data_IF_485800566863
#
_entry.id   IF_485800566863
#
_cell.length_a   1.000
_cell.length_b   1.000
_cell.length_c   1.000
_cell.angle_alpha   90.00
_cell.angle_beta   90.00
_cell.angle_gamma   90.00
#
_symmetry.space_group_name_H-M   'P 1'
#
loop_
_entity.id
_entity.type
_entity.pdbx_description
1 polymer ?
#
# COMPACT_ATOMS: atom_id res chain seq x y z
N UNK A 1 26.95 39.45 80.97
CA UNK A 1 27.32 38.24 82.13
C UNK A 1 27.88 37.32 80.98
N UNK A 2 29.18 36.28 81.04
CA UNK A 2 29.70 36.58 82.51
C UNK A 2 30.00 35.29 82.53
N UNK A 3 31.23 34.78 81.60
CA UNK A 3 32.20 33.64 81.73
C UNK A 3 31.87 32.03 82.43
N UNK A 4 32.96 31.66 82.19
CA UNK A 4 33.42 30.43 82.75
C UNK A 4 32.72 28.80 82.28
N UNK A 5 32.75 27.92 81.84
CA UNK A 5 34.60 27.35 82.01
C UNK A 5 35.10 26.15 80.87
N UNK A 6 36.46 27.30 80.74
CA UNK A 6 37.56 26.53 80.01
C UNK A 6 37.99 24.97 81.26
N UNK A 7 38.31 23.94 80.55
CA UNK A 7 39.13 23.31 81.44
C UNK A 7 38.72 22.11 82.16
N UNK A 8 37.57 21.03 81.83
CA UNK A 8 37.67 19.88 82.50
C UNK A 8 36.93 18.82 81.66
N UNK A 9 37.28 17.89 81.33
CA UNK A 9 37.18 16.34 81.02
C UNK A 9 38.16 15.98 79.88
N UNK A 10 39.75 15.82 80.52
CA UNK A 10 40.79 15.22 80.07
C UNK A 10 40.51 14.11 81.30
N UNK A 11 39.48 12.85 81.21
CA UNK A 11 39.31 11.75 82.05
C UNK A 11 38.57 10.97 81.25
N UNK A 12 39.20 10.73 80.09
CA UNK A 12 38.53 9.12 79.34
C UNK A 12 39.66 8.28 79.88
N UNK A 13 38.47 7.30 80.92
CA UNK A 13 39.15 6.55 81.24
C UNK A 13 40.02 4.98 80.34
N UNK A 14 40.81 4.18 80.88
CA UNK A 14 41.52 3.56 79.43
C UNK A 14 40.91 2.31 79.30
N UNK A 15 39.83 2.25 79.65
CA UNK A 15 38.83 0.83 79.08
C UNK A 15 38.41 1.71 77.53
N UNK A 16 38.40 2.78 77.34
CA UNK A 16 37.46 3.65 76.33
C UNK A 16 38.65 3.57 75.30
N UNK A 17 39.60 3.87 75.57
CA UNK A 17 40.95 3.76 74.60
C UNK A 17 41.47 2.38 73.94
N UNK A 18 40.64 1.27 74.96
CA UNK A 18 41.37 0.01 74.34
C UNK A 18 40.31 -0.29 73.14
N UNK A 19 38.66 0.13 73.33
CA UNK A 19 37.84 -0.30 72.34
C UNK A 19 37.90 0.49 71.17
N UNK A 20 38.62 2.06 71.25
CA UNK A 20 38.78 2.65 69.51
C UNK A 20 39.72 2.13 69.23
N UNK A 21 40.93 1.66 70.02
CA UNK A 21 42.10 0.68 68.98
C UNK A 21 41.46 -0.45 68.64
N UNK A 22 41.09 -1.57 69.24
CA UNK A 22 40.05 -2.37 68.60
C UNK A 22 39.53 -2.80 67.17
N UNK A 23 38.26 -0.88 67.58
CA UNK A 23 37.76 -0.81 66.23
C UNK A 23 38.13 -0.49 65.09
N UNK A 24 39.48 0.49 65.27
CA UNK A 24 39.77 0.85 64.28
C UNK A 24 41.38 -0.21 63.83
N UNK A 25 41.38 -1.37 64.18
CA UNK A 25 42.16 -2.53 64.02
C UNK A 25 41.27 -3.50 62.78
N UNK A 26 39.98 -3.46 62.95
CA UNK A 26 39.09 -4.62 62.35
C UNK A 26 39.24 -4.38 60.89
N UNK A 27 39.00 -3.32 60.30
CA UNK A 27 39.35 -3.49 59.08
C UNK A 27 40.28 -3.57 57.82
N UNK A 28 41.14 -4.28 58.36
CA UNK A 28 42.28 -4.51 57.78
C UNK A 28 42.67 -6.32 57.18
N UNK A 29 41.36 -7.06 57.34
CA UNK A 29 41.68 -8.26 56.85
C UNK A 29 39.98 -8.94 56.06
N UNK A 30 39.71 -7.65 55.63
CA UNK A 30 38.19 -8.02 55.11
C UNK A 30 37.96 -7.76 53.47
N UNK A 31 39.39 -7.79 52.60
CA UNK A 31 38.69 -7.75 51.18
C UNK A 31 39.96 -8.69 49.97
N UNK A 32 39.14 -10.13 50.64
CA UNK A 32 39.56 -11.29 49.84
C UNK A 32 38.63 -12.37 49.78
N UNK A 33 37.49 -12.55 50.41
CA UNK A 33 36.26 -13.16 49.92
C UNK A 33 35.11 -13.01 49.23
N UNK A 34 34.85 -12.03 48.38
CA UNK A 34 33.89 -11.99 47.23
C UNK A 34 34.02 -12.88 45.80
N UNK A 35 33.65 -13.42 45.64
CA UNK A 35 33.99 -14.01 44.00
C UNK A 35 32.98 -13.38 42.97
N UNK A 36 34.11 -13.20 42.23
CA UNK A 36 33.46 -12.52 41.11
C UNK A 36 32.47 -12.72 40.23
N UNK A 37 31.28 -12.00 40.00
CA UNK A 37 30.09 -12.11 39.35
C UNK A 37 30.73 -12.29 37.77
N UNK A 38 30.47 -12.92 37.39
CA UNK A 38 31.11 -13.65 35.60
C UNK A 38 29.78 -12.92 35.00
N UNK A 39 29.49 -12.10 34.68
CA UNK A 39 28.41 -11.31 33.77
C UNK A 39 28.57 -11.96 32.28
N UNK A 40 27.44 -13.20 32.44
CA UNK A 40 27.17 -13.87 31.10
C UNK A 40 26.95 -13.32 29.85
N UNK A 41 27.64 -13.08 28.58
CA UNK A 41 27.61 -12.20 28.04
C UNK A 41 25.96 -13.07 26.89
N UNK A 42 25.25 -12.76 26.72
CA UNK A 42 23.82 -13.39 25.73
C UNK A 42 24.79 -13.75 24.73
N UNK A 43 24.47 -15.17 24.08
CA UNK A 43 25.00 -15.29 22.55
C UNK A 43 24.57 -14.50 21.54
N UNK A 44 25.43 -13.80 20.68
CA UNK A 44 25.48 -12.94 19.99
C UNK A 44 24.40 -13.98 18.99
N UNK A 45 23.59 -13.18 18.51
CA UNK A 45 22.75 -13.89 17.15
C UNK A 45 23.65 -13.73 16.20
N UNK A 46 23.86 -15.14 15.59
CA UNK A 46 24.88 -15.21 14.79
C UNK A 46 24.22 -14.67 13.76
N UNK A 47 25.72 -14.12 12.76
CA UNK A 47 25.64 -13.31 11.51
C UNK A 47 24.78 -14.02 10.78
N UNK A 48 23.67 -14.30 10.48
CA UNK A 48 22.69 -14.56 9.28
C UNK A 48 23.34 -13.85 8.39
N UNK A 49 23.87 -14.14 7.16
CA UNK A 49 24.73 -13.96 6.37
C UNK A 49 22.82 -14.39 4.95
N UNK A 50 22.38 -13.34 5.52
CA UNK A 50 20.63 -12.62 4.70
C UNK A 50 21.36 -11.76 3.34
N UNK A 51 21.85 -12.68 2.47
CA UNK A 51 22.45 -12.73 0.71
C UNK A 51 21.79 -11.68 0.36
N UNK A 52 21.99 -10.59 -0.56
CA UNK A 52 21.54 -9.64 -1.18
C UNK A 52 20.03 -10.52 -1.71
N UNK A 53 18.96 -10.02 -1.30
CA UNK A 53 17.67 -10.03 -2.05
C UNK A 53 17.42 -9.76 -3.65
N UNK A 54 17.97 -11.09 -4.71
CA UNK A 54 17.47 -11.14 -6.02
C UNK A 54 16.33 -9.97 -6.26
N UNK A 55 16.29 -9.22 -7.09
CA UNK A 55 15.24 -8.19 -7.84
C UNK A 55 15.37 -7.89 -9.27
N UNK A 56 14.38 -7.95 -10.12
CA UNK A 56 14.20 -7.72 -11.17
C UNK A 56 13.90 -6.11 -10.92
N UNK A 57 14.45 -5.47 -12.32
CA UNK A 57 14.52 -3.73 -12.52
C UNK A 57 14.07 -3.96 -13.68
N UNK A 58 13.57 -2.62 -14.25
CA UNK A 58 12.76 -2.37 -15.32
C UNK A 58 13.91 -0.52 -15.68
N UNK A 59 13.65 -0.15 -16.53
CA UNK A 59 14.98 1.05 -16.60
C UNK A 59 13.44 2.13 -16.72
N UNK A 60 13.02 2.85 -16.68
CA UNK A 60 12.09 3.65 -16.65
C UNK A 60 12.14 5.17 -17.49
N UNK A 61 11.20 4.91 -18.80
CA UNK A 61 11.07 6.15 -19.86
C UNK A 61 10.32 6.47 -20.46
N UNK A 62 9.95 8.10 -20.46
CA UNK A 62 9.41 9.28 -20.37
C UNK A 62 8.85 8.66 -21.72
N UNK A 63 7.39 8.91 -22.10
CA UNK A 63 6.45 8.07 -23.30
C UNK A 63 5.14 8.90 -23.04
N UNK A 64 4.41 8.82 -24.13
CA UNK A 64 2.92 8.93 -24.21
C UNK A 64 2.03 7.74 -24.06
N UNK A 65 1.47 7.79 -22.80
CA UNK A 65 0.38 6.96 -22.26
C UNK A 65 -0.98 7.27 -23.16
N UNK A 66 -1.01 6.20 -24.29
CA UNK A 66 -2.66 6.48 -24.75
C UNK A 66 -3.76 5.84 -24.16
N UNK A 67 -4.43 6.62 -23.86
CA UNK A 67 -6.21 6.01 -23.66
C UNK A 67 -6.87 5.52 -24.73
N UNK A 68 -6.80 4.56 -24.86
CA UNK A 68 -8.23 3.47 -26.33
C UNK A 68 -9.41 3.71 -25.37
N UNK A 69 -10.51 3.98 -26.19
CA UNK A 69 -11.72 4.21 -25.93
C UNK A 69 -11.97 3.15 -26.87
N UNK A 70 -13.09 2.20 -26.68
CA UNK A 70 -13.69 1.51 -27.61
C UNK A 70 -15.41 1.87 -27.26
N UNK A 71 -15.82 1.58 -28.45
CA UNK A 71 -17.14 1.70 -28.14
C UNK A 71 -18.20 0.35 -29.51
N UNK A 72 -19.41 0.38 -29.16
CA UNK A 72 -19.98 -0.26 -30.05
C UNK A 72 -20.93 0.51 -30.60
N UNK A 73 -21.56 0.22 -32.02
CA UNK A 73 -22.80 1.40 -32.16
C UNK A 73 -23.11 0.47 -33.54
N UNK A 74 -24.72 0.21 -34.12
CA UNK A 74 -25.28 0.02 -34.65
C UNK A 74 -25.05 1.09 -35.94
N UNK A 75 -25.04 0.36 -37.19
CA UNK A 75 -25.65 1.80 -38.52
C UNK A 75 -26.86 1.97 -38.70
N UNK A 76 -27.28 2.97 -38.76
CA UNK A 76 -28.52 3.59 -39.86
C UNK A 76 -28.57 3.67 -41.42
N UNK A 77 -29.66 3.80 -42.20
CA UNK A 77 -29.31 4.04 -43.35
C UNK A 77 -29.78 5.93 -43.03
N UNK A 78 -29.09 6.69 -43.74
CA UNK A 78 -28.72 8.14 -44.02
C UNK A 78 -30.70 8.56 -44.69
N UNK A 79 -31.06 8.20 -45.35
CA UNK A 79 -32.73 8.13 -45.65
C UNK A 79 -32.94 6.65 -45.78
N UNK A 80 -34.73 6.53 -44.94
CA UNK A 80 -35.42 5.28 -45.11
C UNK A 80 -37.02 5.87 -45.92
N UNK A 81 -37.28 4.79 -47.07
CA UNK A 81 -38.28 5.55 -47.43
C UNK A 81 -39.41 4.25 -47.45
N UNK A 82 -40.84 4.34 -46.51
CA UNK A 82 -41.50 3.12 -46.67
C UNK A 82 -42.28 3.56 -47.65
N UNK A 83 -42.47 2.79 -49.01
CA UNK A 83 -43.51 3.25 -50.11
C UNK A 83 -44.46 1.82 -49.97
N UNK A 84 -45.84 2.62 -50.50
CA UNK A 84 -47.06 1.95 -50.59
C UNK A 84 -47.84 1.96 -52.14
N UNK A 85 -48.73 1.42 -52.38
CA UNK A 85 -49.64 1.66 -53.24
C UNK A 85 -50.31 2.64 -53.26
N UNK A 86 -50.55 3.65 -54.17
CA UNK A 86 -51.54 4.68 -54.14
C UNK A 86 -53.11 4.14 -54.75
N UNK A 87 -52.84 3.73 -55.46
CA UNK A 87 -54.27 2.65 -55.85
C UNK A 87 -54.53 1.10 -55.25
N UNK A 88 -55.74 0.91 -55.42
CA UNK A 88 -55.87 -0.43 -55.32
C UNK A 88 -56.16 -1.53 -56.32
N UNK A 89 -55.61 -2.64 -57.05
CA UNK A 89 -55.25 -3.06 -57.63
C UNK A 89 -54.70 -4.49 -57.64
N UNK A 90 -54.56 -5.44 -58.97
CA UNK A 90 -53.35 -6.64 -58.68
C UNK A 90 -52.17 -6.19 -59.44
N UNK A 91 -51.24 -6.91 -58.78
CA UNK A 91 -49.74 -6.77 -58.83
C UNK A 91 -49.86 -7.69 -60.19
N UNK A 92 -48.88 -6.81 -61.23
CA UNK A 92 -48.74 -7.88 -62.71
C UNK A 92 -47.39 -7.98 -63.25
N UNK A 93 -46.50 -7.14 -61.85
CA UNK A 93 -45.14 -7.57 -62.57
C UNK A 93 -44.64 -6.89 -61.14
N UNK A 94 -43.32 -7.31 -60.61
CA UNK A 94 -42.56 -7.01 -59.70
C UNK A 94 -40.92 -7.19 -60.48
N UNK A 95 -40.19 -5.89 -60.95
CA UNK A 95 -39.04 -5.72 -61.19
C UNK A 95 -37.43 -5.48 -60.70
N UNK A 96 -38.03 -5.44 -59.26
CA UNK A 96 -36.76 -5.49 -58.46
C UNK A 96 -36.59 -6.80 -57.43
N UNK A 97 -35.49 -6.78 -56.95
CA UNK A 97 -35.60 -8.11 -56.08
C UNK A 97 -34.98 -7.82 -54.70
N UNK A 98 -35.09 -7.85 -53.33
CA UNK A 98 -34.47 -7.36 -52.21
C UNK A 98 -33.08 -7.44 -51.83
N UNK A 99 -32.35 -6.37 -52.17
CA UNK A 99 -30.65 -5.88 -52.27
C UNK A 99 -30.27 -5.03 -53.41
N UNK A 100 -31.49 -5.06 -54.70
CA UNK A 100 -31.18 -4.41 -55.44
C UNK A 100 -30.74 -2.79 -55.47
N UNK A 101 -29.63 -1.83 -55.59
CA UNK A 101 -29.55 -0.94 -56.15
C UNK A 101 -30.31 -0.17 -57.09
N UNK A 102 -31.46 0.86 -56.70
CA UNK A 102 -32.17 1.26 -57.82
C UNK A 102 -32.02 2.75 -57.26
N UNK A 103 -32.28 3.68 -58.59
CA UNK A 103 -32.04 5.26 -58.88
C UNK A 103 -33.73 5.27 -58.73
N UNK A 104 -33.95 6.92 -58.74
CA UNK A 104 -35.11 7.70 -58.65
C UNK A 104 -35.82 7.52 -59.74
N UNK A 105 -37.17 7.47 -59.91
CA UNK A 105 -37.96 7.42 -61.08
C UNK A 105 -37.65 5.71 -61.74
N UNK A 106 -37.05 4.88 -61.12
CA UNK A 106 -37.06 3.65 -61.80
C UNK A 106 -38.60 2.85 -61.24
N UNK A 107 -39.21 1.87 -61.99
CA UNK A 107 -40.15 1.27 -61.59
C UNK A 107 -40.06 -0.05 -61.11
N UNK A 108 -40.39 -0.25 -60.59
CA UNK A 108 -40.32 -1.34 -59.23
C UNK A 108 -41.26 -2.80 -58.99
N UNK A 109 -42.41 -1.70 -59.76
CA UNK A 109 -43.86 -2.63 -59.45
C UNK A 109 -44.76 -1.97 -60.81
N UNK A 110 -45.42 -3.24 -61.42
CA UNK A 110 -47.11 -2.62 -62.19
C UNK A 110 -48.01 -2.94 -61.59
N UNK A 111 -48.74 -2.44 -60.95
CA UNK A 111 -49.85 -2.37 -60.51
C UNK A 111 -51.49 -2.18 -61.75
N UNK A 112 -52.22 -2.92 -61.93
CA UNK A 112 -53.41 -3.05 -63.11
C UNK A 112 -54.67 -2.63 -61.87
N UNK A 113 -55.16 -1.59 -62.01
CA UNK A 113 -56.66 -0.94 -61.54
C UNK A 113 -57.65 -1.16 -62.16
N UNK A 114 -58.06 -1.81 -63.33
CA UNK A 114 -58.63 -2.06 -63.90
C UNK A 114 -59.92 -2.69 -63.66
N UNK A 115 -60.91 -1.36 -63.39
CA UNK A 115 -62.45 -1.86 -63.23
C UNK A 115 -63.75 -2.13 -64.22
N UNK A 116 -63.29 -3.47 -64.59
CA UNK A 116 -64.10 -4.12 -65.65
C UNK A 116 -65.91 -3.97 -65.17
#
# INVERSE_FOLDING_TARGET
MGISQVSRWLDVEPWSRLLIVGLLLLPAGGCGLLPRSEAQTPPTAGDRDEGPVAVQTAVAAAGSVEEVLEYTGTTRPAQQVSLRSQVSGQLTALTVDAGDPVSQGAVLAQVDDGLL
#
